data_IF_021935079854
#
_entry.id   IF_021935079854
#
_cell.length_a   1.000
_cell.length_b   1.000
_cell.length_c   1.000
_cell.angle_alpha   90.00
_cell.angle_beta   90.00
_cell.angle_gamma   90.00
#
_symmetry.space_group_name_H-M   'P 1'
#
loop_
_entity.id
_entity.type
_entity.pdbx_description
1 polymer ?
#
# COMPACT_ATOMS: atom_id res chain seq x y z
N UNK A 1 -2.35 12.43 -10.47
CA UNK A 1 -3.66 12.34 -10.66
C UNK A 1 -3.98 11.31 -9.59
N UNK A 2 -5.54 11.90 -8.54
CA UNK A 2 -5.93 10.40 -7.98
C UNK A 2 -5.96 9.33 -9.27
N UNK A 3 -5.53 8.49 -8.23
CA UNK A 3 -5.77 7.05 -8.37
C UNK A 3 -7.37 6.58 -8.25
N UNK A 4 -8.14 5.67 -9.13
CA UNK A 4 -9.42 4.82 -8.98
C UNK A 4 -8.65 3.85 -8.43
N UNK A 5 -9.19 3.86 -7.36
CA UNK A 5 -9.23 2.15 -6.46
C UNK A 5 -10.47 1.40 -7.17
N UNK A 6 -11.47 1.52 -8.25
CA UNK A 6 -12.12 0.74 -8.55
C UNK A 6 -11.58 -0.22 -9.66
N UNK A 7 -10.32 1.23 -10.30
CA UNK A 7 -9.48 0.66 -11.57
C UNK A 7 -8.78 -0.16 -11.05
N UNK A 8 -7.78 0.37 -10.18
CA UNK A 8 -7.14 -0.09 -9.34
C UNK A 8 -7.15 -2.13 -8.98
N UNK A 9 -8.37 -2.16 -8.33
CA UNK A 9 -8.69 -3.60 -7.82
C UNK A 9 -9.26 -4.33 -8.94
N UNK A 10 -9.77 -3.80 -10.56
CA UNK A 10 -9.92 -4.55 -11.79
C UNK A 10 -8.90 -4.99 -12.33
N UNK A 11 -7.80 -3.78 -12.06
CA UNK A 11 -6.47 -4.42 -13.00
C UNK A 11 -5.57 -5.66 -11.79
N UNK A 12 -5.95 -5.52 -10.65
CA UNK A 12 -5.10 -6.36 -10.08
C UNK A 12 -5.53 -7.69 -9.87
N UNK A 13 -7.25 -8.03 -10.10
CA UNK A 13 -7.77 -9.30 -10.33
C UNK A 13 -7.50 -9.47 -11.77
N UNK A 14 -7.18 -8.99 -12.72
CA UNK A 14 -7.31 -8.77 -14.10
C UNK A 14 -5.26 -9.85 -14.27
N UNK A 15 -4.89 -9.48 -13.15
CA UNK A 15 -3.07 -9.60 -12.74
C UNK A 15 -2.98 -8.94 -13.62
N UNK A 16 -2.84 -7.61 -13.64
CA UNK A 16 -1.96 -6.53 -14.95
C UNK A 16 -1.42 -5.77 -14.02
N UNK A 17 -1.42 -5.88 -12.42
CA UNK A 17 -0.91 -5.29 -11.77
C UNK A 17 -0.10 -5.81 -10.38
N UNK A 18 1.42 -6.15 -10.58
CA UNK A 18 2.21 -6.85 -9.30
C UNK A 18 2.30 -5.61 -8.68
N UNK A 19 2.16 -6.39 -6.88
CA UNK A 19 2.23 -5.62 -5.92
C UNK A 19 3.87 -6.37 -4.85
N UNK A 20 4.42 -5.46 -5.18
CA UNK A 20 5.44 -6.01 -4.09
C UNK A 20 5.52 -5.53 -2.81
N UNK A 21 6.16 -6.07 -1.76
CA UNK A 21 5.89 -5.32 -0.56
C UNK A 21 6.98 -4.11 -0.27
N UNK A 22 6.27 -2.74 0.56
CA UNK A 22 7.54 -1.75 0.30
C UNK A 22 8.83 -1.47 0.93
N UNK A 23 9.04 -2.85 1.50
CA UNK A 23 10.32 -3.21 2.01
C UNK A 23 11.26 -3.18 0.59
N UNK A 24 10.77 -3.21 -0.45
CA UNK A 24 11.76 -3.03 -1.64
C UNK A 24 11.64 -1.91 -2.14
N UNK A 25 10.44 -0.99 -1.93
CA UNK A 25 10.59 0.25 -2.52
C UNK A 25 11.76 1.33 -2.02
N UNK A 26 12.66 1.66 -2.64
CA UNK A 26 13.53 2.39 -2.74
C UNK A 26 13.07 4.39 -3.01
N UNK A 27 12.90 5.03 -2.16
CA UNK A 27 13.01 6.39 -1.93
C UNK A 27 14.17 7.30 -1.55
N UNK A 28 14.57 8.12 -1.94
CA UNK A 28 15.37 8.72 -1.41
C UNK A 28 17.05 8.35 -1.26
N UNK A 29 17.19 7.01 -2.01
CA UNK A 29 18.78 5.84 -1.86
C UNK A 29 18.37 5.37 -0.24
N UNK A 30 16.83 5.11 0.65
CA UNK A 30 16.34 4.20 1.63
C UNK A 30 15.20 3.63 1.61
N UNK A 31 15.42 2.34 1.92
CA UNK A 31 13.93 1.53 1.78
C UNK A 31 13.03 2.56 2.46
N UNK A 32 11.69 2.07 1.94
CA UNK A 32 10.71 3.83 2.07
C UNK A 32 10.08 3.12 3.39
N UNK A 33 9.87 1.93 3.73
CA UNK A 33 9.56 1.37 5.23
C UNK A 33 10.16 1.84 6.66
N UNK A 34 11.43 2.51 6.56
CA UNK A 34 11.98 3.26 7.32
C UNK A 34 11.85 4.27 8.07
N UNK A 35 10.45 5.03 7.29
CA UNK A 35 9.84 5.98 7.27
C UNK A 35 8.59 6.73 8.25
N UNK A 36 8.53 4.92 9.03
CA UNK A 36 7.71 5.10 9.42
C UNK A 36 7.78 4.11 10.61
N UNK A 37 7.55 4.15 12.09
CA UNK A 37 7.48 3.28 13.03
C UNK A 37 6.15 2.55 13.41
N UNK A 38 5.45 2.82 12.33
CA UNK A 38 3.52 1.91 13.18
C UNK A 38 3.05 1.32 11.74
N UNK A 39 3.67 1.41 10.45
CA UNK A 39 3.62 0.78 9.17
C UNK A 39 4.20 -0.60 9.13
N UNK A 40 3.31 -1.56 8.78
CA UNK A 40 3.89 -2.92 8.45
C UNK A 40 4.14 -3.14 7.49
N UNK A 41 5.60 -3.03 6.64
CA UNK A 41 6.18 -3.22 5.60
C UNK A 41 5.84 -4.70 4.52
N UNK A 42 5.47 -5.52 5.57
CA UNK A 42 5.32 -6.87 5.20
C UNK A 42 3.95 -7.22 4.41
N UNK A 43 3.39 -6.29 5.12
CA UNK A 43 1.63 -5.74 4.57
C UNK A 43 1.07 -4.96 4.17
N UNK A 44 2.60 -4.13 3.56
CA UNK A 44 2.20 -2.58 2.64
C UNK A 44 2.71 -2.79 1.67
N UNK A 45 2.17 -2.43 0.30
CA UNK A 45 2.40 -2.94 -1.48
C UNK A 45 2.60 -1.69 -1.66
N UNK A 46 3.40 -1.94 -2.64
CA UNK A 46 3.21 -1.17 -3.87
C UNK A 46 3.11 -1.25 -5.53
N UNK A 47 3.10 -0.93 -6.38
CA UNK A 47 2.99 -1.04 -7.56
C UNK A 47 3.42 0.15 -8.63
N UNK A 48 4.04 0.06 -9.93
CA UNK A 48 4.58 1.31 -10.61
C UNK A 48 3.40 0.81 -12.23
N UNK A 49 2.62 1.89 -12.25
CA UNK A 49 1.85 2.36 -13.48
C UNK A 49 2.80 3.53 -14.17
N UNK A 50 3.01 2.67 -15.17
CA UNK A 50 3.98 3.69 -16.43
C UNK A 50 5.11 4.29 -15.32
N UNK A 51 4.94 5.90 -15.05
CA UNK A 51 6.00 6.56 -14.30
C UNK A 51 5.50 6.99 -13.23
N UNK A 52 4.45 6.51 -12.21
CA UNK A 52 3.73 6.48 -11.16
C UNK A 52 3.69 5.30 -10.31
N UNK A 53 4.61 5.13 -9.02
CA UNK A 53 3.72 4.51 -7.88
C UNK A 53 3.03 5.02 -7.05
N UNK A 54 1.81 3.66 -6.81
CA UNK A 54 1.03 3.65 -6.09
C UNK A 54 1.35 2.56 -5.16
N UNK A 55 1.44 3.46 -3.68
CA UNK A 55 1.88 3.12 -2.41
C UNK A 55 0.30 2.81 -1.52
N UNK A 56 0.05 1.46 -1.05
CA UNK A 56 -0.63 1.04 -0.08
C UNK A 56 -0.04 0.36 1.09
N UNK A 57 -0.42 1.56 2.23
CA UNK A 57 0.01 1.12 3.61
C UNK A 57 -1.00 0.88 4.60
N UNK A 58 -0.38 -0.47 5.52
CA UNK A 58 -1.32 -0.76 6.21
C UNK A 58 -0.24 -0.55 7.49
N UNK A 59 -1.22 0.06 8.29
CA UNK A 59 -0.47 0.22 10.39
C UNK A 59 -1.14 0.37 11.49
N UNK A 60 -0.35 -0.30 12.39
CA UNK A 60 -1.26 -0.81 13.78
C UNK A 60 -0.68 0.24 14.89
N UNK A 61 -0.99 0.88 15.48
CA UNK A 61 -0.88 1.43 16.60
C UNK A 61 -1.23 0.94 17.96
N UNK A 62 -0.89 0.73 19.46
CA UNK A 62 -1.26 -0.18 20.44
C UNK A 62 -2.21 1.51 21.07
N UNK A 63 -3.21 1.37 21.02
CA UNK A 63 -4.13 2.50 21.91
C UNK A 63 -3.78 2.05 23.01
N UNK A 64 -2.89 2.58 24.09
CA UNK A 64 -2.78 2.71 25.13
C UNK A 64 -3.37 3.10 26.34
N UNK A 65 -4.49 3.84 26.02
CA UNK A 65 -5.88 3.71 27.15
C UNK A 65 -7.10 2.62 27.13
N UNK A 66 -7.25 2.19 25.86
CA UNK A 66 -8.29 1.02 25.80
C UNK A 66 -7.47 -0.70 25.52
N UNK A 67 -6.02 -0.99 25.15
CA UNK A 67 -5.63 -2.13 25.16
C UNK A 67 -6.23 -2.80 24.29
N UNK A 68 -6.01 -1.94 22.72
CA UNK A 68 -6.85 -2.42 21.80
C UNK A 68 -5.66 -1.67 20.61
N UNK A 69 -5.53 -2.21 19.71
CA UNK A 69 -4.79 -2.06 18.56
C UNK A 69 -5.85 -1.53 17.58
N UNK A 70 -5.36 -0.11 16.92
CA UNK A 70 -6.16 0.52 15.85
C UNK A 70 -5.34 0.48 15.04
N UNK A 71 -5.75 -0.01 14.08
CA UNK A 71 -5.71 -0.09 12.76
C UNK A 71 -5.66 1.10 11.46
N UNK A 72 -4.82 1.14 11.01
CA UNK A 72 -5.30 2.58 9.45
C UNK A 72 -4.47 1.92 8.23
N UNK A 73 -5.63 2.49 7.12
CA UNK A 73 -5.29 2.33 5.90
C UNK A 73 -5.13 3.78 5.19
N UNK A 74 -3.95 3.47 4.15
CA UNK A 74 -3.44 5.01 3.39
C UNK A 74 -3.26 4.43 1.65
N UNK A 75 -3.36 5.17 1.23
CA UNK A 75 -2.37 5.52 -0.39
C UNK A 75 -2.11 6.62 -0.60
N UNK A 76 -0.75 6.26 -1.25
CA UNK A 76 0.33 7.49 -1.58
C UNK A 76 0.70 7.45 -3.20
N UNK A 77 0.76 8.54 -3.57
CA UNK A 77 1.38 8.23 -4.64
C UNK A 77 2.88 8.76 -4.62
N UNK A 78 4.19 7.94 -5.68
CA UNK A 78 5.31 8.28 -5.62
C UNK A 78 5.16 8.92 -7.20
N UNK A 79 5.45 10.38 -7.78
CA UNK A 79 6.08 10.71 -8.97
C UNK A 79 7.27 11.78 -9.13
N UNK A 80 8.32 11.32 -9.42
CA UNK A 80 9.49 12.34 -10.00
C UNK A 80 10.04 12.09 -8.03
N UNK A 81 10.10 11.32 -7.38
CA UNK A 81 10.48 11.52 -5.99
C UNK A 81 9.73 12.46 -5.00
N UNK A 82 8.71 12.79 -5.50
CA UNK A 82 7.68 13.37 -4.66
C UNK A 82 6.57 12.03 -3.97
N UNK A 83 6.40 12.22 -2.81
CA UNK A 83 5.51 11.59 -1.97
C UNK A 83 4.01 12.57 -1.92
N UNK A 84 3.13 11.65 -2.60
CA UNK A 84 1.69 13.03 -2.36
C UNK A 84 0.71 12.04 -2.27
N UNK A 85 0.31 12.31 -0.81
CA UNK A 85 -0.80 11.53 -0.17
C UNK A 85 -2.33 11.50 -1.25
N UNK A 86 -2.86 10.58 -1.05
CA UNK A 86 -4.18 10.61 -1.72
C UNK A 86 -5.46 10.72 -0.70
N UNK A 87 -5.80 11.70 -0.84
CA UNK A 87 -7.54 11.44 -0.22
C UNK A 87 -8.45 10.96 -0.86
N UNK A 88 -8.34 9.83 -0.46
CA UNK A 88 -9.81 8.73 -0.40
C UNK A 88 -9.97 8.02 1.03
N UNK A 89 -11.25 7.66 1.30
CA UNK A 89 -11.99 7.07 1.93
C UNK A 89 -11.41 5.80 2.75
N UNK A 90 -10.82 5.58 3.59
CA UNK A 90 -10.11 4.67 4.50
C UNK A 90 -10.79 3.39 3.94
N UNK A 91 -12.28 3.13 4.02
CA UNK A 91 -13.04 2.13 3.07
C UNK A 91 -12.82 1.49 2.10
N UNK A 92 -12.60 2.20 1.31
CA UNK A 92 -12.12 1.93 -0.10
C UNK A 92 -10.56 1.53 -0.31
N UNK A 93 -9.44 2.23 0.33
CA UNK A 93 -7.98 1.63 0.38
C UNK A 93 -8.15 0.38 1.24
N UNK A 94 -8.90 0.33 2.41
CA UNK A 94 -9.73 -1.62 2.88
C UNK A 94 -9.72 -2.32 1.81
N UNK A 95 -10.52 -2.34 0.39
CA UNK A 95 -11.13 -3.30 -0.24
C UNK A 95 -9.89 -3.40 -1.01
N UNK A 96 -9.08 -2.59 -1.75
CA UNK A 96 -7.99 -2.53 -2.49
C UNK A 96 -6.88 -3.39 -1.82
N UNK A 97 -6.72 -2.81 -0.41
CA UNK A 97 -5.41 -3.59 0.32
C UNK A 97 -5.91 -5.35 0.57
N UNK A 98 -7.10 -5.87 0.68
CA UNK A 98 -7.47 -6.99 1.09
C UNK A 98 -7.55 -7.93 -0.29
N UNK A 99 -7.92 -7.73 -1.24
CA UNK A 99 -7.93 -7.73 -2.53
C UNK A 99 -6.05 -8.13 -3.27
N UNK A 100 -5.23 -7.02 -2.83
CA UNK A 100 -3.87 -6.99 -3.31
C UNK A 100 -3.43 -8.66 -1.91
N UNK A 101 -3.83 -8.52 -0.66
CA UNK A 101 -3.31 -9.60 0.26
C UNK A 101 -3.79 -11.12 0.08
N UNK A 102 -4.82 -10.95 -0.89
CA UNK A 102 -5.41 -12.30 -1.37
C UNK A 102 -4.93 -12.73 -2.08
N UNK A 103 -5.00 -12.10 -3.88
CA UNK A 103 -3.77 -12.18 -5.04
C UNK A 103 -2.31 -12.68 -4.59
N UNK A 104 -1.62 -11.79 -4.09
CA UNK A 104 -0.40 -12.15 -3.53
C UNK A 104 -0.15 -13.73 -2.60
N UNK A 105 -0.71 -13.59 -1.95
CA UNK A 105 -0.94 -15.30 -1.15
C UNK A 105 -1.44 -16.23 -1.59
N UNK A 106 -1.88 -16.01 -2.56
CA UNK A 106 -2.30 -17.06 -3.26
C UNK A 106 -1.31 -17.32 -5.03
N UNK A 107 -0.26 -16.48 -4.83
CA UNK A 107 1.10 -16.72 -5.76
C UNK A 107 2.02 -17.41 -4.94
N UNK A 108 2.22 -18.85 -5.89
CA UNK A 108 3.18 -19.50 -5.46
C UNK A 108 4.16 -19.13 -5.68
N UNK A 109 5.10 -19.52 -4.52
CA UNK A 109 6.58 -18.79 -4.45
C UNK A 109 7.53 -19.85 -5.88
N UNK A 110 7.65 -18.73 -7.04
CA UNK A 110 8.35 -19.78 -7.98
C UNK A 110 9.47 -19.05 -7.81
#
# INVERSE_FOLDING_TARGET
>A
MTPSIDQLCQETLAGHLKWDTIDNLIVNNAPYSLQFQHILPDKSFFTTIESETIIVLYGEVRDIFRDSIKKGYYIQTLVDNNIEDVDIPEVDVVKLHTLITIVNDDSPNI
#
